data_IF_973507456572
#
_entry.id   IF_973507456572
#
_cell.length_a   1.000
_cell.length_b   1.000
_cell.length_c   1.000
_cell.angle_alpha   90.00
_cell.angle_beta   90.00
_cell.angle_gamma   90.00
#
_symmetry.space_group_name_H-M   'P 1'
#
loop_
_entity.id
_entity.type
_entity.pdbx_description
1 polymer ?
#
# COMPACT_ATOMS: atom_id res chain seq x y z
N UNK A 1 -2.96 -18.75 22.46
CA UNK A 1 -4.64 -18.03 22.15
C UNK A 1 -3.73 -18.24 20.23
N UNK A 2 -5.17 -18.10 19.92
CA UNK A 2 -5.01 -17.60 18.02
C UNK A 2 -5.18 -16.05 18.33
N UNK A 3 -4.76 -14.93 17.28
CA UNK A 3 -5.28 -14.02 17.10
C UNK A 3 -5.12 -13.30 15.92
N UNK A 4 -6.83 -13.83 15.78
CA UNK A 4 -7.55 -13.55 13.90
C UNK A 4 -8.00 -12.34 13.90
N UNK A 5 -7.99 -12.03 13.02
CA UNK A 5 -8.42 -10.62 12.25
C UNK A 5 -8.88 -10.94 10.92
N UNK A 6 -9.92 -10.47 10.85
CA UNK A 6 -11.05 -10.27 9.35
C UNK A 6 -10.41 -9.14 9.11
N UNK A 7 -9.65 -9.23 7.52
CA UNK A 7 -9.26 -8.26 7.01
C UNK A 7 -9.92 -8.39 5.20
N UNK A 8 -10.21 -6.86 4.97
CA UNK A 8 -10.58 -6.53 3.61
C UNK A 8 -9.73 -6.02 2.86
N UNK A 9 -9.33 -6.05 1.76
CA UNK A 9 -8.95 -4.80 0.43
C UNK A 9 -10.36 -4.72 -0.27
N UNK A 10 -10.38 -3.21 -0.35
CA UNK A 10 -11.33 -2.66 -0.80
C UNK A 10 -11.11 -2.18 -2.58
N UNK A 11 -11.09 -3.09 -3.53
CA UNK A 11 -10.32 -3.00 -4.71
C UNK A 11 -11.26 -1.90 -5.65
N UNK A 12 -10.81 -0.55 -5.47
CA UNK A 12 -11.44 0.20 -5.99
C UNK A 12 -10.93 0.45 -7.39
N UNK A 13 -11.80 1.24 -8.47
CA UNK A 13 -11.15 2.07 -9.58
C UNK A 13 -10.80 3.24 -9.12
N UNK A 14 -9.59 3.55 -10.20
CA UNK A 14 -9.16 4.85 -10.11
C UNK A 14 -10.16 6.36 -10.82
N UNK A 15 -10.86 6.81 -9.67
CA UNK A 15 -12.25 7.97 -9.98
C UNK A 15 -11.26 8.93 -10.20
N UNK A 16 -11.57 9.96 -11.16
CA UNK A 16 -11.27 11.26 -11.19
C UNK A 16 -11.19 12.50 -10.08
N UNK A 17 -12.76 12.34 -9.84
CA UNK A 17 -12.79 12.93 -8.52
C UNK A 17 -13.22 12.52 -7.53
N UNK A 18 -13.08 13.72 -5.98
CA UNK A 18 -13.42 13.05 -4.21
C UNK A 18 -14.97 12.48 -4.46
N UNK A 19 -15.70 12.82 -5.34
CA UNK A 19 -17.27 12.41 -5.21
C UNK A 19 -17.41 10.86 -5.59
N UNK A 20 -17.05 10.45 -6.77
CA UNK A 20 -17.06 9.24 -7.45
C UNK A 20 -16.38 8.68 -6.63
N UNK A 21 -15.32 8.98 -6.41
CA UNK A 21 -14.22 8.00 -4.99
C UNK A 21 -14.56 7.60 -3.75
N UNK A 22 -15.20 8.90 -3.33
CA UNK A 22 -15.79 8.34 -1.98
C UNK A 22 -17.32 7.56 -2.41
N UNK A 23 -17.91 7.61 -2.83
CA UNK A 23 -19.03 6.87 -3.63
C UNK A 23 -18.63 5.54 -3.20
N UNK A 24 -17.44 5.43 -4.23
CA UNK A 24 -17.30 3.88 -4.55
C UNK A 24 -16.73 2.77 -3.46
N UNK A 25 -15.77 3.78 -2.81
CA UNK A 25 -15.09 3.60 -1.75
C UNK A 25 -15.99 3.45 -0.18
N UNK A 26 -17.15 4.10 -0.34
CA UNK A 26 -17.95 3.76 1.14
C UNK A 26 -18.75 2.37 0.58
N UNK A 27 -19.32 2.67 -0.47
CA UNK A 27 -19.93 1.04 -0.73
C UNK A 27 -19.34 -0.19 -0.63
N UNK A 28 -17.94 -0.53 -0.90
CA UNK A 28 -17.00 -1.44 -0.96
C UNK A 28 -16.94 -1.17 1.10
N UNK A 29 -16.58 -0.56 1.56
CA UNK A 29 -16.72 -0.42 3.13
C UNK A 29 -17.66 -0.64 3.64
N UNK A 30 -18.98 -0.57 3.41
CA UNK A 30 -20.16 -0.64 3.82
C UNK A 30 -20.29 -2.59 3.68
N UNK A 31 -20.08 -3.03 2.48
CA UNK A 31 -20.25 -4.38 1.98
C UNK A 31 -18.94 -5.05 3.12
N UNK A 32 -17.41 -4.71 2.89
CA UNK A 32 -16.77 -5.72 3.96
C UNK A 32 -17.11 -5.41 5.07
N UNK A 33 -17.65 -4.27 5.98
CA UNK A 33 -17.53 -4.58 7.19
C UNK A 33 -18.89 -5.03 7.72
N UNK A 34 -20.01 -4.97 6.94
CA UNK A 34 -21.19 -6.07 6.93
C UNK A 34 -21.15 -7.31 6.43
N UNK A 35 -19.65 -7.90 6.28
CA UNK A 35 -19.06 -9.11 6.35
C UNK A 35 -18.64 -9.54 7.42
N UNK A 36 -18.50 -8.82 8.59
CA UNK A 36 -17.59 -8.52 9.99
C UNK A 36 -15.85 -8.29 9.44
N UNK A 37 -15.50 -7.48 8.53
CA UNK A 37 -14.35 -7.20 8.62
C UNK A 37 -14.20 -6.05 9.50
N UNK A 38 -12.86 -6.06 9.93
CA UNK A 38 -12.18 -5.52 11.43
C UNK A 38 -11.10 -4.45 11.12
N UNK A 39 -10.66 -4.70 9.84
CA UNK A 39 -9.63 -3.92 9.26
C UNK A 39 -9.51 -3.67 7.82
N UNK A 40 -10.12 -2.62 7.40
CA UNK A 40 -10.04 -2.34 5.48
C UNK A 40 -8.80 -1.54 5.45
N UNK A 41 -8.27 -1.90 3.87
CA UNK A 41 -7.32 -1.41 3.94
C UNK A 41 -8.04 -0.85 2.07
N UNK A 42 -7.81 0.75 1.49
CA UNK A 42 -8.19 0.70 0.21
C UNK A 42 -6.37 1.32 -0.59
N UNK A 43 -6.76 1.31 -1.48
CA UNK A 43 -5.23 1.53 -2.80
C UNK A 43 -4.70 2.60 -2.71
N UNK A 44 -3.62 3.13 -3.29
CA UNK A 44 -2.93 4.30 -3.53
C UNK A 44 -4.25 5.20 -4.45
N UNK A 45 -3.90 6.40 -3.83
CA UNK A 45 -4.84 7.52 -4.42
C UNK A 45 -5.90 7.13 -4.49
N UNK A 46 -6.71 6.91 -3.26
CA UNK A 46 -7.80 6.04 -3.07
C UNK A 46 -9.32 7.49 -3.22
N UNK A 47 -8.55 8.40 -3.15
CA UNK A 47 -9.20 10.05 -3.11
C UNK A 47 -9.52 10.34 -4.35
N UNK A 48 -8.80 9.79 -5.51
CA UNK A 48 -8.71 10.22 -7.01
C UNK A 48 -7.56 10.10 -7.78
N UNK A 49 -7.55 9.35 -8.63
CA UNK A 49 -6.57 9.43 -9.52
C UNK A 49 -7.08 9.87 -11.11
N UNK A 50 -6.02 10.56 -11.59
CA UNK A 50 -6.44 11.19 -13.27
C UNK A 50 -4.33 11.95 -13.49
N UNK A 51 -4.36 11.61 -15.00
CA UNK A 51 -3.57 11.67 -15.38
C UNK A 51 -3.28 12.78 -16.68
N UNK A 52 -2.92 13.68 -17.02
CA UNK A 52 -2.91 14.17 -18.17
C UNK A 52 -1.90 14.20 -19.28
N UNK A 53 -1.82 13.28 -19.88
CA UNK A 53 -0.56 12.17 -20.48
C UNK A 53 0.12 11.95 -19.61
N UNK A 54 1.49 11.93 -19.61
CA UNK A 54 2.47 11.32 -18.87
C UNK A 54 1.92 12.17 -17.16
N UNK A 55 1.72 13.54 -17.20
CA UNK A 55 1.50 13.87 -15.74
C UNK A 55 0.41 13.57 -14.88
N UNK A 56 1.23 13.37 -14.08
CA UNK A 56 -0.14 13.23 -12.72
C UNK A 56 -1.05 14.18 -11.60
N UNK A 57 -2.09 14.23 -11.88
CA UNK A 57 -3.05 15.15 -11.91
C UNK A 57 -4.37 14.97 -10.78
N UNK A 58 -3.63 14.15 -9.97
CA UNK A 58 -4.94 13.55 -9.19
C UNK A 58 -5.82 14.84 -8.50
N UNK A 59 -6.88 14.80 -7.87
CA UNK A 59 -7.76 15.94 -7.15
C UNK A 59 -6.94 15.93 -5.92
N UNK A 60 -6.56 17.40 -5.34
CA UNK A 60 -5.96 17.40 -3.83
C UNK A 60 -6.60 18.61 -3.07
N UNK A 61 -6.57 18.05 -1.78
CA UNK A 61 -7.27 18.80 -0.43
C UNK A 61 -6.09 19.00 0.39
N UNK A 62 -6.74 19.89 1.43
CA UNK A 62 -5.77 19.88 2.81
C UNK A 62 -6.26 18.69 3.69
N UNK A 63 -5.49 17.85 4.50
CA UNK A 63 -5.97 17.02 5.26
C UNK A 63 -6.90 17.43 5.72
N UNK A 64 -7.27 18.58 6.68
CA UNK A 64 -8.54 19.06 7.21
C UNK A 64 -10.22 19.37 7.03
N UNK A 65 -9.80 19.08 4.96
CA UNK A 65 -10.72 19.78 3.93
C UNK A 65 -10.90 18.41 3.21
N UNK A 66 -10.01 17.20 3.09
CA UNK A 66 -10.02 16.44 2.04
C UNK A 66 -11.31 15.41 2.64
N UNK A 67 -12.65 15.58 1.11
CA UNK A 67 -13.58 15.31 1.00
C UNK A 67 -13.86 13.76 1.58
N UNK A 68 -13.00 12.79 0.91
CA UNK A 68 -12.44 11.53 1.07
C UNK A 68 -12.10 11.04 2.37
N UNK A 69 -11.03 11.30 3.04
CA UNK A 69 -10.68 11.66 4.49
C UNK A 69 -11.41 11.60 5.09
N UNK A 70 -12.27 13.08 4.99
CA UNK A 70 -12.99 13.01 6.33
C UNK A 70 -14.28 12.18 6.07
N UNK A 71 -14.48 11.96 5.16
CA UNK A 71 -16.11 10.63 4.91
C UNK A 71 -15.72 9.18 5.40
N UNK A 72 -14.38 8.77 5.23
CA UNK A 72 -13.90 7.39 5.62
C UNK A 72 -13.35 7.34 6.78
N UNK A 73 -13.26 8.59 7.76
CA UNK A 73 -13.19 8.83 8.62
C UNK A 73 -14.26 8.80 9.25
N UNK A 74 -15.54 9.52 9.06
CA UNK A 74 -16.64 9.27 9.56
C UNK A 74 -17.36 7.98 9.78
N UNK A 75 -17.06 7.26 8.27
CA UNK A 75 -17.50 5.69 8.00
C UNK A 75 -16.65 4.70 9.55
N UNK A 76 -15.46 5.09 9.57
CA UNK A 76 -14.54 3.97 10.94
C UNK A 76 -15.49 4.43 11.95
N UNK A 77 -16.00 5.72 12.26
CA UNK A 77 -16.16 6.21 13.80
C UNK A 77 -17.68 5.29 14.12
N UNK A 78 -18.65 5.87 12.91
CA UNK A 78 -19.57 4.91 12.72
C UNK A 78 -19.87 3.23 13.00
N UNK A 79 -18.92 2.72 12.16
CA UNK A 79 -18.81 1.32 11.99
C UNK A 79 -17.97 0.76 12.90
N UNK A 80 -17.81 0.95 13.91
CA UNK A 80 -16.23 0.95 14.34
C UNK A 80 -15.54 0.05 14.00
N UNK A 81 -14.50 -0.11 13.09
CA UNK A 81 -13.36 -0.56 12.42
C UNK A 81 -12.15 0.26 12.13
N UNK A 82 -11.19 0.10 11.66
CA UNK A 82 -9.92 0.31 11.81
C UNK A 82 -9.89 0.55 10.30
N UNK A 83 -9.17 1.24 9.64
CA UNK A 83 -8.89 1.81 7.94
C UNK A 83 -7.47 2.39 7.66
N UNK A 84 -7.12 1.41 6.99
CA UNK A 84 -5.85 1.92 5.95
C UNK A 84 -6.37 2.67 5.39
N UNK A 85 -5.77 4.12 4.54
CA UNK A 85 -6.21 4.85 4.07
C UNK A 85 -5.13 4.78 2.95
N UNK A 86 -5.34 4.40 2.24
CA UNK A 86 -3.73 3.80 0.90
C UNK A 86 -2.84 4.73 0.57
N UNK A 87 -3.37 5.92 0.33
CA UNK A 87 -3.51 7.25 -0.31
C UNK A 87 -4.46 8.35 -0.38
N UNK A 88 -4.19 9.77 -0.49
CA UNK A 88 -4.76 10.96 -0.85
C UNK A 88 -3.78 11.85 -1.09
N UNK A 89 -3.94 12.91 -2.71
CA UNK A 89 -3.36 13.60 -2.44
C UNK A 89 -3.46 14.92 -1.90
N UNK A 90 -2.39 15.22 -1.06
CA UNK A 90 -2.21 16.71 -0.36
C UNK A 90 -1.47 17.99 -0.78
N UNK A 91 -1.81 18.86 0.05
CA UNK A 91 -0.27 20.03 -0.36
C UNK A 91 1.18 19.88 -0.03
N UNK A 92 2.16 19.48 -0.74
CA UNK A 92 3.33 19.67 -0.29
C UNK A 92 4.21 20.68 -0.67
N UNK A 93 4.85 20.39 -0.29
CA UNK A 93 6.41 21.73 -0.37
C UNK A 93 6.96 21.89 -2.02
N UNK A 94 7.15 23.32 -1.78
CA UNK A 94 7.73 23.70 -3.26
C UNK A 94 6.76 24.05 -4.97
N UNK A 95 5.39 23.73 -4.10
CA UNK A 95 3.73 23.71 -4.93
C UNK A 95 3.45 22.33 -5.35
N UNK A 96 4.63 21.46 -4.76
CA UNK A 96 3.97 19.87 -5.58
C UNK A 96 3.12 19.30 -3.96
N UNK A 97 2.57 18.43 -4.66
CA UNK A 97 1.91 17.33 -3.89
C UNK A 97 2.55 16.15 -2.76
N UNK A 98 1.79 15.58 -1.59
CA UNK A 98 2.02 14.80 -1.42
C UNK A 98 1.40 13.43 -1.15
N UNK A 99 1.92 12.44 -1.77
CA UNK A 99 1.17 11.02 -1.78
C UNK A 99 1.11 10.14 -0.15
N UNK A 100 -0.25 10.77 0.43
CA UNK A 100 0.03 10.07 1.69
C UNK A 100 -0.78 9.37 2.28
N UNK A 101 -0.92 8.49 2.70
CA UNK A 101 -1.34 7.25 3.40
C UNK A 101 -1.69 7.45 5.27
N UNK A 102 -2.42 6.84 5.37
CA UNK A 102 -3.41 6.92 6.83
C UNK A 102 -3.13 5.84 7.74
N UNK A 103 -3.27 5.23 8.75
CA UNK A 103 -3.89 4.40 9.68
C UNK A 103 -4.96 5.07 10.31
N UNK A 104 -6.62 4.86 10.57
CA UNK A 104 -7.50 5.39 11.28
C UNK A 104 -8.14 4.23 11.67
N UNK A 105 -8.38 4.65 13.24
CA UNK A 105 -8.39 3.85 14.58
C UNK A 105 -10.35 3.79 14.25
N UNK A 106 -10.88 2.81 15.14
CA UNK A 106 -12.13 2.75 15.25
C UNK A 106 -13.34 3.97 15.60
N UNK A 107 -12.83 4.63 16.07
CA UNK A 107 -13.11 6.28 16.57
C UNK A 107 -12.92 7.34 15.52
N UNK A 108 -12.50 6.93 13.91
CA UNK A 108 -11.85 7.90 12.87
C UNK A 108 -11.42 8.64 13.67
N UNK A 109 -10.27 8.08 14.34
CA UNK A 109 -9.21 9.07 14.33
C UNK A 109 -7.66 8.55 13.27
N UNK A 110 -6.91 9.53 13.14
CA UNK A 110 -5.61 9.38 12.52
C UNK A 110 -4.82 9.04 13.38
N UNK A 111 -4.30 7.55 13.42
CA UNK A 111 -3.22 7.25 14.07
C UNK A 111 -2.04 7.24 13.78
N UNK A 112 -1.74 7.49 12.49
CA UNK A 112 -0.40 7.65 11.55
C UNK A 112 -0.34 7.90 10.42
N UNK A 113 0.59 8.70 9.82
CA UNK A 113 0.61 9.46 8.09
C UNK A 113 1.94 8.67 7.84
N UNK A 114 1.81 8.59 6.70
CA UNK A 114 3.01 8.29 5.57
C UNK A 114 3.24 9.11 4.67
N UNK A 115 4.21 9.61 4.02
CA UNK A 115 4.29 10.27 2.70
C UNK A 115 5.54 9.03 2.38
N UNK A 116 5.23 8.82 0.94
CA UNK A 116 5.73 7.82 -0.16
C UNK A 116 6.98 8.08 -0.26
N UNK A 117 7.58 7.35 -0.02
CA UNK A 117 9.26 7.69 0.19
C UNK A 117 9.76 7.76 -1.61
N UNK A 118 9.40 6.28 -2.27
CA UNK A 118 9.86 6.06 -3.85
C UNK A 118 9.03 6.56 -4.84
N UNK A 119 9.58 7.39 -5.13
CA UNK A 119 8.96 8.06 -6.57
C UNK A 119 8.65 7.25 -7.71
N UNK A 120 7.82 7.02 -8.35
CA UNK A 120 7.46 6.14 -9.85
C UNK A 120 8.05 6.96 -10.96
N UNK A 121 9.82 7.27 -10.96
CA UNK A 121 10.26 7.51 -12.21
C UNK A 121 11.03 6.29 -12.97
N UNK A 122 10.26 6.49 -14.20
CA UNK A 122 10.79 5.41 -14.73
C UNK A 122 10.57 5.51 -16.38
N UNK A 123 10.98 4.87 -17.20
CA UNK A 123 10.76 4.30 -18.99
C UNK A 123 10.67 3.32 -19.26
N UNK A 124 9.34 3.06 -19.54
CA UNK A 124 8.99 1.50 -20.02
C UNK A 124 9.26 1.31 -21.74
N UNK A 125 9.25 2.64 -22.00
CA UNK A 125 9.61 2.26 -23.90
C UNK A 125 9.57 4.58 -24.21
N UNK A 126 10.04 4.62 -25.72
CA UNK A 126 10.38 5.65 -26.12
C UNK A 126 9.35 6.39 -25.40
N UNK A 127 8.30 6.32 -25.53
CA UNK A 127 6.81 6.99 -25.50
C UNK A 127 6.20 6.61 -24.07
N UNK A 128 6.22 6.06 -23.27
CA UNK A 128 5.65 5.34 -21.98
C UNK A 128 6.59 5.56 -20.82
N UNK A 129 7.20 6.83 -20.47
CA UNK A 129 7.41 7.55 -19.20
C UNK A 129 6.79 8.28 -18.03
N UNK A 130 6.96 7.65 -17.12
CA UNK A 130 6.40 8.33 -15.55
C UNK A 130 7.48 9.16 -14.80
N UNK A 131 7.14 10.14 -14.29
CA UNK A 131 8.01 11.08 -13.65
C UNK A 131 6.94 11.47 -12.34
N UNK A 132 6.82 10.86 -11.60
CA UNK A 132 6.12 10.91 -10.29
C UNK A 132 7.00 12.17 -9.38
N UNK A 133 7.72 12.02 -9.28
CA UNK A 133 9.12 12.65 -8.67
C UNK A 133 8.42 14.65 -9.10
N UNK A 134 8.28 14.98 -10.80
CA UNK A 134 7.95 15.84 -10.97
C UNK A 134 6.60 16.79 -10.33
N UNK A 135 5.79 16.19 -10.21
CA UNK A 135 4.58 16.57 -9.44
C UNK A 135 4.02 16.39 -7.46
N UNK A 136 5.10 15.00 -7.38
CA UNK A 136 4.63 14.76 -6.13
C UNK A 136 6.49 14.84 -5.37
N UNK A 137 6.26 15.37 -3.69
CA UNK A 137 7.34 15.30 -2.96
C UNK A 137 7.53 14.21 -1.89
N UNK A 138 9.03 13.44 -2.53
CA UNK A 138 9.04 11.98 -1.49
C UNK A 138 8.98 12.51 0.04
N UNK A 139 8.74 11.26 0.82
CA UNK A 139 8.76 10.89 2.23
C UNK A 139 10.14 11.09 2.82
N UNK A 140 10.24 10.80 4.23
CA UNK A 140 11.52 10.60 4.65
C UNK A 140 11.54 9.47 5.57
N UNK A 141 10.65 9.26 6.17
CA UNK A 141 10.52 8.26 7.39
C UNK A 141 9.88 7.46 7.14
N UNK A 142 10.01 6.11 7.45
CA UNK A 142 9.58 4.51 7.45
C UNK A 142 8.33 4.91 8.87
N UNK A 143 7.36 4.66 8.58
CA UNK A 143 5.81 4.25 9.60
C UNK A 143 5.63 3.48 9.75
N UNK A 144 5.50 3.03 11.35
CA UNK A 144 4.97 1.79 11.68
C UNK A 144 3.30 2.44 12.83
N UNK A 145 2.60 1.83 12.96
CA UNK A 145 1.14 2.51 13.52
C UNK A 145 0.82 0.71 14.70
N UNK A 146 0.96 0.98 16.23
CA UNK A 146 0.52 0.33 16.85
C UNK A 146 -0.86 -0.10 17.14
N UNK A 147 -1.90 -0.52 16.61
CA UNK A 147 -3.10 -0.92 16.64
C UNK A 147 -3.39 -2.41 17.63
N UNK A 148 -4.57 -2.56 18.19
CA UNK A 148 -5.19 -3.46 19.07
C UNK A 148 -4.63 -4.52 18.40
N UNK A 149 -4.93 -4.89 17.27
CA UNK A 149 -4.11 -6.62 16.33
C UNK A 149 -2.64 -6.61 16.51
N UNK A 150 -2.20 -5.82 16.34
CA UNK A 150 -0.59 -5.86 16.20
C UNK A 150 0.10 -4.74 16.05
N UNK A 151 1.37 -4.80 15.08
CA UNK A 151 1.97 -3.41 14.34
C UNK A 151 2.11 -3.51 12.62
N UNK A 152 1.59 -2.72 12.38
CA UNK A 152 1.33 -2.57 10.98
C UNK A 152 2.46 -0.77 10.80
N UNK A 153 2.92 -1.71 9.24
CA UNK A 153 4.12 -1.14 8.69
C UNK A 153 3.36 -0.53 7.46
N UNK A 154 3.91 1.07 6.93
CA UNK A 154 2.88 1.60 5.71
C UNK A 154 4.14 1.74 4.87
N UNK A 155 3.36 1.13 3.92
CA UNK A 155 4.37 1.14 2.70
C UNK A 155 3.64 1.93 1.38
N UNK A 156 3.92 2.66 -0.13
CA UNK A 156 2.83 2.81 -1.17
C UNK A 156 3.64 2.55 -2.17
N UNK A 157 2.73 1.67 -3.25
CA UNK A 157 3.03 1.19 -4.10
C UNK A 157 4.55 1.20 -4.81
N UNK A 158 5.05 2.49 -5.21
CA UNK A 158 6.37 2.09 -5.89
C UNK A 158 7.75 1.79 -4.77
N UNK A 159 7.03 1.99 -3.27
CA UNK A 159 7.97 1.70 -2.23
C UNK A 159 8.41 -0.25 -2.16
N UNK A 160 7.50 -0.86 -3.40
CA UNK A 160 7.53 -2.64 -3.15
C UNK A 160 8.56 -3.00 -3.92
N UNK A 161 8.92 -1.60 -4.56
CA UNK A 161 10.72 -2.48 -4.70
C UNK A 161 12.23 -1.98 -4.32
N UNK A 162 12.02 -1.65 -3.27
CA UNK A 162 13.22 -1.22 -2.35
C UNK A 162 12.95 -2.21 -1.33
N UNK A 163 13.65 -3.35 -0.85
CA UNK A 163 13.41 -4.22 0.07
C UNK A 163 13.97 -3.56 1.52
N UNK A 164 14.81 -2.74 1.07
CA UNK A 164 15.37 -2.03 2.40
C UNK A 164 14.31 -1.60 3.21
N UNK A 165 13.45 -1.28 2.75
CA UNK A 165 12.78 -0.15 3.59
C UNK A 165 11.63 -1.39 4.43
N UNK A 166 11.55 -2.41 3.74
CA UNK A 166 10.53 -3.49 4.32
C UNK A 166 11.05 -4.28 5.40
N UNK A 167 12.68 -4.29 5.06
CA UNK A 167 13.54 -4.87 6.33
C UNK A 167 13.61 -3.96 7.64
N UNK A 168 14.05 -2.85 7.64
CA UNK A 168 13.66 -1.73 8.59
C UNK A 168 11.88 -1.79 9.31
N UNK A 169 11.29 -2.21 8.70
CA UNK A 169 9.84 -1.81 8.86
C UNK A 169 9.82 -3.45 9.85
N UNK A 170 10.20 -4.51 9.37
CA UNK A 170 10.27 -5.75 9.73
C UNK A 170 11.00 -6.30 11.03
N UNK A 171 12.18 -5.25 10.73
CA UNK A 171 12.82 -5.58 12.53
C UNK A 171 12.43 -4.33 13.14
N UNK A 172 11.80 -3.17 13.12
CA UNK A 172 11.30 -2.50 14.15
C UNK A 172 9.93 -2.87 14.49
N UNK A 173 9.55 -4.19 14.78
CA UNK A 173 8.34 -5.62 15.18
C UNK A 173 6.87 -4.99 13.78
N UNK A 174 7.54 -4.81 12.72
CA UNK A 174 6.01 -5.24 11.65
C UNK A 174 5.06 -6.07 11.52
N UNK A 175 3.95 -6.71 11.88
CA UNK A 175 3.83 -7.96 12.04
C UNK A 175 3.15 -8.07 10.24
N UNK A 176 2.16 -6.47 10.03
CA UNK A 176 1.67 -6.64 8.84
C UNK A 176 2.14 -5.34 8.05
N UNK A 177 2.08 -5.88 6.40
CA UNK A 177 2.83 -4.89 5.56
C UNK A 177 1.77 -4.43 4.81
N UNK A 178 1.33 -2.93 5.06
CA UNK A 178 0.61 -2.75 4.05
C UNK A 178 0.83 -1.71 2.88
N UNK A 179 0.62 -2.40 1.33
CA UNK A 179 1.07 -2.37 0.27
C UNK A 179 -0.06 -1.62 -0.74
N UNK A 180 -0.66 -0.22 -0.23
CA UNK A 180 -1.46 -0.08 -1.30
C UNK A 180 -1.09 0.32 -2.71
N UNK A 181 -1.60 0.64 -4.15
CA UNK A 181 -1.08 0.69 -4.91
C UNK A 181 -2.39 0.84 -5.70
N UNK A 182 -1.30 2.00 -6.83
CA UNK A 182 -2.72 2.05 -7.90
C UNK A 182 -1.14 1.12 -9.42
N UNK A 183 -0.84 0.25 -8.95
CA UNK A 183 0.03 -0.41 -9.72
C UNK A 183 -0.19 -0.56 -11.18
N UNK A 184 0.41 0.18 -12.42
CA UNK A 184 0.63 -0.26 -13.68
C UNK A 184 0.14 -1.47 -13.95
N UNK A 185 -0.74 -1.67 -14.89
CA UNK A 185 -0.93 -3.28 -15.70
C UNK A 185 0.02 -4.13 -15.84
N UNK A 186 0.73 -3.17 -17.10
CA UNK A 186 2.00 -3.96 -17.53
C UNK A 186 3.17 -4.67 -16.92
N UNK A 187 3.37 -3.86 -15.96
CA UNK A 187 4.26 -4.34 -14.49
C UNK A 187 3.57 -4.93 -13.84
N UNK A 188 2.29 -5.12 -13.25
CA UNK A 188 1.62 -5.63 -12.80
C UNK A 188 1.45 -6.87 -12.84
N UNK A 189 1.24 -7.26 -13.87
CA UNK A 189 1.18 -8.57 -14.91
C UNK A 189 2.52 -9.52 -14.83
N UNK A 190 3.14 -8.78 -14.38
CA UNK A 190 4.88 -9.81 -14.42
C UNK A 190 5.56 -9.68 -13.09
N UNK A 191 5.20 -8.38 -12.40
CA UNK A 191 6.20 -8.38 -10.86
C UNK A 191 4.87 -7.90 -9.53
N UNK A 192 4.28 -8.15 -9.67
CA UNK A 192 2.86 -7.40 -8.54
C UNK A 192 3.33 -8.54 -7.68
N UNK A 193 2.72 -9.99 -8.12
CA UNK A 193 2.69 -11.23 -6.84
C UNK A 193 4.09 -11.71 -6.45
N UNK A 194 4.91 -11.93 -7.44
CA UNK A 194 6.54 -12.07 -6.43
C UNK A 194 6.42 -11.28 -5.92
N UNK A 195 6.61 -10.14 -6.25
CA UNK A 195 7.44 -9.26 -5.00
C UNK A 195 6.61 -8.69 -3.81
N UNK A 196 5.27 -8.84 -3.88
CA UNK A 196 4.12 -8.66 -2.82
C UNK A 196 4.95 -10.03 -2.20
N UNK A 197 4.96 -11.25 -2.40
CA UNK A 197 4.84 -12.69 -1.96
C UNK A 197 6.55 -12.68 -1.23
N UNK A 198 7.42 -11.81 -1.78
CA UNK A 198 9.09 -11.79 -1.60
C UNK A 198 8.72 -10.89 -0.13
N UNK A 199 8.13 -9.86 -0.19
CA UNK A 199 7.66 -9.16 0.86
C UNK A 199 7.45 -9.90 2.12
N UNK A 200 6.21 -10.25 1.81
CA UNK A 200 5.88 -11.98 2.58
C UNK A 200 7.22 -12.43 3.49
N UNK A 201 7.93 -13.25 2.78
CA UNK A 201 8.40 -14.98 3.18
C UNK A 201 9.77 -14.14 3.65
N UNK A 202 10.26 -12.90 2.90
CA UNK A 202 11.75 -12.43 3.66
C UNK A 202 11.24 -12.40 4.87
N UNK A 203 10.89 -11.02 5.22
CA UNK A 203 10.29 -10.47 6.54
C UNK A 203 9.74 -11.20 7.25
N UNK A 204 9.00 -12.38 7.23
CA UNK A 204 7.85 -13.51 7.80
C UNK A 204 7.06 -12.56 8.27
N UNK A 205 6.23 -11.62 7.72
CA UNK A 205 5.12 -10.88 7.52
C UNK A 205 3.59 -11.21 7.25
N UNK A 206 2.95 -10.83 7.43
CA UNK A 206 1.92 -10.73 6.87
C UNK A 206 1.69 -9.63 5.38
N UNK A 207 1.27 -9.70 4.19
CA UNK A 207 1.00 -8.44 3.50
C UNK A 207 -0.66 -8.54 3.21
N UNK A 208 -0.87 -7.14 3.28
CA UNK A 208 -2.40 -6.64 2.57
C UNK A 208 -2.02 -5.72 1.46
N UNK A 209 -2.11 -6.04 0.37
CA UNK A 209 -2.12 -5.38 -0.30
C UNK A 209 -3.02 -4.91 -1.28
N UNK A 210 -4.33 -3.95 -1.30
CA UNK A 210 -5.05 -3.24 -2.15
C UNK A 210 -4.22 -2.07 -2.89
N UNK A 211 -5.29 -3.18 -4.09
CA UNK A 211 -4.70 -2.20 -5.89
C UNK A 211 -5.71 -1.43 -6.31
N UNK A 212 -5.41 -0.50 -7.10
CA UNK A 212 -6.48 -0.09 -7.69
C UNK A 212 -6.97 -1.18 -9.14
N UNK A 213 -8.06 -1.16 -9.72
CA UNK A 213 -8.19 -1.89 -10.88
C UNK A 213 -9.51 -0.89 -11.88
N UNK A 214 -8.30 -1.17 -13.39
CA UNK A 214 -8.99 -0.80 -14.41
C UNK A 214 -8.23 0.38 -15.16
N UNK A 215 -9.15 1.36 -15.60
CA UNK A 215 -8.80 2.37 -16.78
C UNK A 215 -8.82 3.60 -15.42
N UNK A 216 -7.11 4.39 -16.21
CA UNK A 216 -7.01 5.76 -15.42
C UNK A 216 -7.72 6.55 -15.95
N UNK A 217 -8.14 8.07 -15.66
CA UNK A 217 -8.79 9.22 -16.21
C UNK A 217 -7.74 9.74 -16.97
N UNK A 218 -7.66 10.35 -18.20
CA UNK A 218 -6.28 10.65 -18.84
C UNK A 218 -5.28 10.21 -19.17
N UNK A 219 -5.36 8.56 -18.81
CA UNK A 219 -4.60 7.41 -19.49
C UNK A 219 -4.28 6.59 -18.37
N UNK A 220 -3.50 5.31 -18.91
CA UNK A 220 -2.80 4.56 -18.67
C UNK A 220 -4.00 3.33 -17.83
N UNK A 221 -4.01 2.61 -17.24
CA UNK A 221 -4.40 1.15 -16.47
C UNK A 221 -4.22 0.41 -15.36
N UNK A 222 -4.37 0.68 -14.20
CA UNK A 222 -4.29 -0.02 -12.79
C UNK A 222 -4.58 -1.64 -13.25
N UNK A 223 -3.51 -2.79 -11.99
CA UNK A 223 -3.24 -3.76 -12.55
C UNK A 223 -4.70 -4.94 -11.52
N UNK A 224 -4.83 -3.84 -10.58
CA UNK A 224 -6.21 -4.82 -9.66
C UNK A 224 -5.60 -5.64 -9.03
N UNK A 225 -6.02 -7.22 -8.80
CA UNK A 225 -5.18 -8.32 -7.89
C UNK A 225 -5.25 -7.82 -6.72
N UNK A 226 -5.66 -7.15 -5.49
CA UNK A 226 -5.44 -6.86 -4.71
C UNK A 226 -5.11 -8.06 -3.63
N UNK A 227 -4.49 -7.92 -2.54
CA UNK A 227 -3.55 -9.22 -2.44
C UNK A 227 -3.67 -9.52 -1.18
N UNK A 228 -4.01 -10.46 -0.31
CA UNK A 228 -3.84 -10.96 1.51
C UNK A 228 -3.13 -12.06 1.11
N UNK A 229 -1.82 -12.34 2.13
CA UNK A 229 -0.47 -13.16 1.99
C UNK A 229 -0.06 -13.71 3.15
N UNK A 230 0.36 -14.65 3.60
CA UNK A 230 0.54 -15.19 4.80
C UNK A 230 2.43 -15.18 5.12
N UNK A 231 2.75 -14.89 6.02
CA UNK A 231 4.26 -14.83 6.49
C UNK A 231 5.20 -15.84 5.20
N UNK A 232 4.38 -16.60 5.08
CA UNK A 232 4.77 -17.92 4.54
C UNK A 232 4.90 -17.90 3.00
N UNK A 233 3.88 -16.50 2.56
CA UNK A 233 4.18 -16.00 1.22
C UNK A 233 2.59 -16.70 0.38
N UNK A 234 1.84 -17.78 0.81
CA UNK A 234 0.61 -18.44 0.64
C UNK A 234 -0.27 -16.96 0.37
N UNK A 235 -1.01 -17.10 -0.84
CA UNK A 235 -1.60 -16.14 -1.22
C UNK A 235 -3.00 -16.46 -0.96
N UNK A 236 -3.64 -15.59 0.26
CA UNK A 236 -5.02 -16.25 1.01
C UNK A 236 -6.39 -16.00 0.32
N UNK A 237 -5.96 -14.55 -0.38
CA UNK A 237 -7.17 -14.24 -1.67
C UNK A 237 -6.47 -13.35 -2.30
N UNK A 238 -6.90 -13.26 -3.97
CA UNK A 238 -6.61 -12.39 -4.78
C UNK A 238 -7.97 -11.92 -5.59
N UNK A 239 -8.08 -10.68 -5.84
CA UNK A 239 -9.50 -9.66 -5.88
C UNK A 239 -9.59 -9.70 -7.67
N UNK A 240 -8.25 -10.62 -8.39
CA UNK A 240 -8.38 -10.61 -10.17
C UNK A 240 -8.67 -8.75 -10.56
N UNK A 241 -9.37 -8.89 -11.70
CA UNK A 241 -9.43 -7.74 -12.61
C UNK A 241 -10.48 -7.57 -12.67
N UNK A 242 -11.49 -7.33 -11.94
CA UNK A 242 -12.80 -6.62 -11.26
C UNK A 242 -12.62 -5.89 -9.96
N UNK A 243 -13.23 -5.00 -9.97
CA UNK A 243 -13.25 -4.00 -8.74
C UNK A 243 -14.55 -4.58 -8.07
N UNK A 244 -14.07 -4.53 -6.27
CA UNK A 244 -14.95 -4.97 -4.99
C UNK A 244 -14.14 -5.35 -4.05
N UNK A 245 -14.40 -6.39 -3.13
CA UNK A 245 -14.35 -6.44 -1.92
C UNK A 245 -13.47 -7.75 -2.44
N UNK A 246 -12.33 -7.79 -1.15
CA UNK A 246 -11.05 -9.28 -0.93
C UNK A 246 -11.12 -9.26 -0.01
N UNK A 247 -11.81 -10.16 0.83
CA UNK A 247 -11.86 -10.27 2.40
C UNK A 247 -10.86 -11.67 2.82
N UNK A 248 -10.16 -11.56 3.88
CA UNK A 248 -9.13 -13.07 4.70
C UNK A 248 -9.55 -13.13 5.65
N UNK A 249 -9.58 -13.91 6.68
CA UNK A 249 -9.45 -13.93 8.02
C UNK A 249 -7.93 -14.32 7.97
N UNK A 250 -6.97 -13.72 8.81
CA UNK A 250 -5.96 -14.22 9.32
C UNK A 250 -5.66 -14.06 10.70
N UNK A 251 -4.41 -14.86 10.97
CA UNK A 251 -3.83 -15.37 12.23
C UNK A 251 -2.65 -14.59 12.41
N UNK A 252 -2.38 -13.80 13.37
CA UNK A 252 -1.45 -12.94 13.51
C UNK A 252 -0.31 -13.71 14.28
N UNK A 253 -0.48 -14.99 14.82
CA UNK A 253 0.33 -15.99 15.85
C UNK A 253 1.32 -16.51 14.94
N UNK A 254 0.30 -16.40 13.24
CA UNK A 254 1.87 -17.05 12.14
C UNK A 254 2.98 -16.70 11.70
N UNK A 255 2.76 -14.97 12.71
CA UNK A 255 4.33 -14.06 12.29
C UNK A 255 5.21 -14.77 13.14
N UNK A 256 4.74 -15.03 14.35
CA UNK A 256 5.74 -15.27 15.61
C UNK A 256 6.35 -16.85 15.24
N UNK A 257 5.44 -17.79 14.51
CA UNK A 257 5.81 -18.97 13.66
C UNK A 257 6.31 -18.74 12.62
N UNK A 258 6.23 -18.13 11.98
CA UNK A 258 7.15 -17.82 10.52
C UNK A 258 8.70 -17.34 10.60
N UNK A 259 8.97 -16.57 11.79
CA UNK A 259 10.04 -16.18 12.27
C UNK A 259 10.67 -17.03 13.48
N UNK A 260 10.30 -17.60 13.83
CA UNK A 260 11.07 -18.88 14.85
C UNK A 260 11.74 -20.18 13.73
N UNK A 261 10.48 -20.44 12.93
CA UNK A 261 11.12 -21.25 12.23
C UNK A 261 12.30 -21.11 10.98
N UNK A 262 12.50 -19.70 10.63
CA UNK A 262 13.24 -18.47 9.86
C UNK A 262 13.41 -17.45 10.81
N UNK A 263 14.65 -17.44 11.45
CA UNK A 263 14.53 -16.09 12.38
C UNK A 263 15.66 -15.41 11.18
N UNK A 264 15.58 -14.75 9.89
CA UNK A 264 16.11 -14.26 8.57
C UNK A 264 16.50 -12.79 9.21
N UNK A 265 15.52 -12.34 10.21
CA UNK A 265 15.61 -10.44 10.60
C UNK A 265 16.73 -10.69 11.88
N UNK A 266 16.90 -11.66 12.86
CA UNK A 266 18.22 -11.72 13.45
C UNK A 266 19.63 -12.26 12.98
N UNK A 267 19.54 -12.47 11.53
CA UNK A 267 20.81 -13.18 11.03
C UNK A 267 21.54 -12.78 9.85
N UNK A 268 20.38 -10.86 9.84
CA UNK A 268 21.55 -9.85 8.92
C UNK A 268 23.44 -10.11 9.26
N UNK A 269 24.21 -9.85 9.20
CA UNK A 269 25.29 -9.82 8.72
C UNK A 269 25.42 -7.94 7.67
N UNK A 270 26.70 -7.08 8.39
CA UNK A 270 26.88 -6.29 7.42
C UNK A 270 28.24 -6.87 6.55
N UNK A 271 28.69 -6.05 5.36
CA UNK A 271 28.99 -6.58 4.18
C UNK A 271 29.35 -5.41 3.41
N UNK A 272 30.78 -5.38 2.67
CA UNK A 272 31.28 -4.87 1.99
C UNK A 272 31.71 -5.60 0.25
N UNK A 273 30.93 -4.83 -0.91
CA UNK A 273 31.68 -5.82 -2.17
C UNK A 273 32.81 -5.34 -2.37
N UNK A 274 33.27 -6.25 -2.83
CA UNK A 274 34.37 -6.51 -3.68
C UNK A 274 34.57 -6.69 -4.60
N UNK A 275 35.55 -5.87 -5.46
CA UNK A 275 35.72 -6.35 -7.12
C UNK A 275 37.02 -7.25 -7.26
N UNK A 276 37.34 -7.85 -8.09
CA UNK A 276 38.69 -8.07 -8.63
C UNK A 276 39.02 -7.11 -9.39
N UNK A 277 40.02 -6.58 -9.14
CA UNK A 277 41.09 -5.77 -9.79
C UNK A 277 41.69 -6.48 -10.52
N UNK A 278 40.57 -6.59 -12.21
CA UNK A 278 41.66 -6.83 -12.86
C UNK A 278 42.93 -6.08 -13.16
N UNK A 279 44.09 -6.77 -13.46
CA UNK A 279 45.05 -6.09 -13.77
C UNK A 279 44.94 -5.85 -15.26
N UNK A 280 45.09 -4.59 -15.76
CA UNK A 280 45.30 -4.35 -17.40
C UNK A 280 46.33 -5.35 -17.48
N UNK A 281 46.32 -6.13 -17.92
CA UNK A 281 47.32 -6.99 -18.70
C UNK A 281 47.79 -6.19 -19.94
N UNK A 282 48.83 -5.43 -20.07
CA UNK A 282 49.33 -4.47 -21.01
C UNK A 282 50.07 -5.41 -22.18
#
# INVERSE_FOLDING_TARGET
MTRPLNVACLQTRPRPDFSTALEEALSFAEMAAGAGAEFLALPEYCGGLKTDGAALVPPAAKEEDHPVLLGLREFAAKSGVWMAIGSVAGPGPGGKIRNRGFIIDDSGRIRTRYDKIHMFDIQLSETEVYRESAAVSSGKQAVLCDTPFGVFGHTICYDLRFPALYRELAQAGTEVLLVPAAFTKKTGEVHWHVLNRARAIENGAFVIAPCAVGPVDGGGESYGHSLIITPWGEVLADGGTLPGVVQATIDLDQVAEARAKIPSLSHDRRFSPARDERKDVA
#
